data_IF_861924442877
#
_entry.id   IF_861924442877
#
_cell.length_a   1.000
_cell.length_b   1.000
_cell.length_c   1.000
_cell.angle_alpha   90.00
_cell.angle_beta   90.00
_cell.angle_gamma   90.00
#
_symmetry.space_group_name_H-M   'P 1'
#
loop_
_entity.id
_entity.type
_entity.pdbx_description
1 polymer ?
#
# COMPACT_ATOMS: atom_id res chain seq x y z
N UNK A 1 13.01 11.39 3.50
CA UNK A 1 14.64 11.16 4.67
C UNK A 1 15.76 11.95 5.17
N UNK A 2 15.47 12.97 5.19
CA UNK A 2 16.35 14.31 5.20
C UNK A 2 17.01 13.63 6.95
N UNK A 3 16.25 13.55 8.32
CA UNK A 3 16.53 13.10 9.58
C UNK A 3 18.19 11.62 9.26
N UNK A 4 17.57 11.12 8.42
CA UNK A 4 18.44 9.62 8.23
C UNK A 4 19.68 9.79 7.26
N UNK A 5 19.57 10.62 6.41
CA UNK A 5 20.93 10.71 6.22
C UNK A 5 21.31 11.75 6.67
N UNK A 6 20.71 12.69 7.54
CA UNK A 6 21.78 13.82 8.88
C UNK A 6 22.48 12.34 9.62
N UNK A 7 22.28 11.41 10.22
CA UNK A 7 22.36 10.76 11.50
C UNK A 7 23.82 10.09 10.73
N UNK A 8 23.75 9.66 9.42
CA UNK A 8 24.34 9.01 8.75
C UNK A 8 25.72 9.66 8.64
N UNK A 9 25.53 11.00 8.23
CA UNK A 9 26.44 11.83 8.72
C UNK A 9 26.97 12.58 9.44
N UNK A 10 26.90 11.76 10.63
CA UNK A 10 27.10 12.42 12.11
C UNK A 10 26.36 13.45 12.79
N UNK A 11 25.08 13.49 12.41
CA UNK A 11 24.10 14.68 13.00
C UNK A 11 25.15 14.33 14.91
N UNK A 12 24.90 15.60 15.38
CA UNK A 12 24.89 16.03 16.72
C UNK A 12 24.07 16.17 17.39
N UNK A 13 22.67 16.02 17.00
CA UNK A 13 21.64 16.45 17.74
C UNK A 13 20.81 15.32 18.51
N UNK A 14 20.29 15.69 19.82
CA UNK A 14 19.99 14.60 20.94
C UNK A 14 20.99 13.60 21.39
N UNK A 15 20.64 12.80 21.55
CA UNK A 15 21.30 11.36 22.28
C UNK A 15 22.88 11.20 20.84
N UNK A 16 22.65 11.67 19.86
CA UNK A 16 24.21 11.35 19.02
C UNK A 16 25.25 12.30 19.41
N UNK A 17 24.93 13.25 20.05
CA UNK A 17 25.90 14.09 20.89
C UNK A 17 26.85 13.40 22.49
N UNK A 18 25.62 12.77 22.85
CA UNK A 18 25.73 11.87 24.11
C UNK A 18 26.35 10.61 23.87
N UNK A 19 26.56 10.00 22.77
CA UNK A 19 27.07 8.82 22.43
C UNK A 19 28.28 8.80 21.77
N UNK A 20 28.52 10.11 21.64
CA UNK A 20 29.82 10.51 20.66
C UNK A 20 29.86 10.05 18.98
N UNK A 21 28.10 10.01 18.57
CA UNK A 21 28.46 9.44 17.52
C UNK A 21 29.14 10.30 16.06
N UNK A 22 29.61 9.02 15.21
CA UNK A 22 30.74 10.51 14.61
C UNK A 22 29.58 10.30 12.86
N UNK A 23 29.01 9.41 12.95
CA UNK A 23 28.07 9.03 12.03
C UNK A 23 28.53 7.56 10.97
N UNK A 24 28.34 7.17 9.82
CA UNK A 24 28.81 6.06 9.44
C UNK A 24 27.42 5.06 9.56
N UNK A 25 27.43 3.38 8.89
CA UNK A 25 26.39 2.75 8.96
C UNK A 25 25.81 2.46 7.32
N UNK A 26 24.85 1.83 7.31
CA UNK A 26 23.85 1.59 5.84
C UNK A 26 22.50 1.51 6.59
N UNK A 27 21.91 1.86 5.94
CA UNK A 27 20.62 1.44 5.85
C UNK A 27 19.84 0.29 4.92
N UNK A 28 19.01 -0.61 4.63
CA UNK A 28 18.08 -0.89 4.25
C UNK A 28 16.81 -0.77 4.01
N UNK A 29 15.86 -0.58 3.15
CA UNK A 29 14.57 -0.18 3.09
C UNK A 29 13.88 -1.29 2.27
N UNK A 30 13.11 -1.71 2.82
CA UNK A 30 11.74 -2.38 2.18
C UNK A 30 10.27 -1.28 1.70
N UNK A 31 9.56 -1.76 0.82
CA UNK A 31 8.44 -1.36 0.91
C UNK A 31 7.56 -2.89 0.88
N UNK A 32 6.05 -2.15 1.39
CA UNK A 32 4.88 -3.20 1.13
C UNK A 32 4.36 -3.59 -0.07
N UNK A 33 4.61 -4.80 -0.21
CA UNK A 33 3.31 -5.25 -1.29
C UNK A 33 2.57 -4.59 -1.64
N UNK A 34 1.98 -3.75 -2.55
CA UNK A 34 0.65 -3.31 -2.72
C UNK A 34 -0.78 -4.14 -2.68
N UNK A 35 -1.52 -3.87 -2.46
CA UNK A 35 -2.63 -4.47 -2.68
C UNK A 35 -3.88 -3.25 -2.85
N UNK A 36 -4.91 -3.18 -2.03
CA UNK A 36 -5.86 -2.00 -2.15
C UNK A 36 -5.22 -0.61 -2.53
N UNK A 37 -3.81 -0.59 -2.00
CA UNK A 37 -3.38 0.41 -2.05
C UNK A 37 -2.78 1.36 -3.63
N UNK A 38 -3.12 0.46 -4.45
CA UNK A 38 -2.43 0.73 -5.91
C UNK A 38 -3.64 1.25 -6.17
N UNK A 39 -4.89 0.93 -6.35
CA UNK A 39 -6.38 1.61 -6.22
C UNK A 39 -6.31 2.85 -5.84
N UNK A 40 -6.23 2.75 -4.65
CA UNK A 40 -5.92 4.29 -3.72
C UNK A 40 -4.97 5.25 -4.30
N UNK A 41 -4.20 4.68 -4.59
CA UNK A 41 -3.35 5.77 -5.22
C UNK A 41 -3.62 6.44 -6.50
N UNK A 42 -3.89 5.63 -7.50
CA UNK A 42 -4.83 5.93 -8.87
C UNK A 42 -5.89 6.68 -8.96
N UNK A 43 -7.18 6.63 -7.67
CA UNK A 43 -7.78 7.33 -7.48
C UNK A 43 -8.08 8.36 -7.14
N UNK A 44 -6.66 8.59 -5.88
CA UNK A 44 -6.47 10.33 -6.03
C UNK A 44 -5.80 11.03 -6.73
N UNK A 45 -5.06 10.28 -8.08
CA UNK A 45 -4.28 10.60 -8.66
C UNK A 45 -5.07 11.43 -9.66
N UNK A 46 -6.10 10.22 -10.11
CA UNK A 46 -7.52 10.88 -11.46
C UNK A 46 -7.55 12.53 -10.91
N UNK A 47 -8.03 13.10 -12.36
CA UNK A 47 -8.52 14.07 -12.50
C UNK A 47 -9.39 14.16 -13.29
N UNK A 48 -10.04 13.39 -13.97
CA UNK A 48 -11.43 12.73 -15.00
C UNK A 48 -12.40 11.77 -14.35
N UNK A 49 -13.44 11.46 -15.19
CA UNK A 49 -14.41 11.04 -14.80
C UNK A 49 -14.05 9.56 -15.24
N UNK A 50 -13.25 9.77 -16.43
CA UNK A 50 -13.17 8.34 -17.38
C UNK A 50 -11.85 8.00 -16.60
N UNK A 51 -11.17 8.50 -15.98
CA UNK A 51 -10.12 7.80 -15.24
C UNK A 51 -10.95 6.97 -14.21
N UNK A 52 -11.48 7.78 -13.12
CA UNK A 52 -12.33 6.98 -12.28
C UNK A 52 -12.65 5.60 -12.44
N UNK A 53 -13.75 5.98 -13.67
CA UNK A 53 -14.38 4.73 -14.15
C UNK A 53 -13.20 3.72 -14.56
N UNK A 54 -12.02 3.96 -15.02
CA UNK A 54 -11.06 2.96 -15.52
C UNK A 54 -10.52 2.38 -14.59
N UNK A 55 -10.71 3.03 -13.37
CA UNK A 55 -9.94 2.58 -11.65
C UNK A 55 -10.64 1.32 -11.25
N UNK A 56 -12.11 1.91 -11.13
CA UNK A 56 -13.32 1.09 -11.18
C UNK A 56 -13.44 -0.44 -11.83
N UNK A 57 -13.51 -0.22 -13.13
CA UNK A 57 -13.29 -1.64 -13.97
C UNK A 57 -12.45 -2.18 -13.59
N UNK A 58 -11.08 -1.61 -12.76
CA UNK A 58 -9.96 -2.84 -12.26
C UNK A 58 -10.50 -3.13 -11.33
N UNK A 59 -10.54 -2.59 -10.28
CA UNK A 59 -11.28 -2.81 -8.95
C UNK A 59 -12.62 -3.98 -9.33
N UNK A 60 -12.94 -3.85 -10.07
CA UNK A 60 -14.08 -5.09 -9.93
C UNK A 60 -13.95 -6.29 -10.30
N UNK A 61 -12.48 -6.25 -11.03
CA UNK A 61 -11.59 -7.48 -11.03
C UNK A 61 -10.40 -8.20 -10.04
N UNK A 62 -10.43 -7.35 -9.15
CA UNK A 62 -9.15 -8.03 -8.41
C UNK A 62 -8.61 -6.66 -7.13
N UNK A 63 -9.71 -6.07 -6.89
CA UNK A 63 -9.89 -5.52 -5.49
C UNK A 63 -10.75 -6.06 -4.32
N UNK A 64 -9.89 -5.88 -3.05
CA UNK A 64 -10.86 -6.53 -1.84
C UNK A 64 -12.17 -5.36 -1.87
N UNK A 65 -13.16 -5.66 -1.92
CA UNK A 65 -14.67 -4.87 -1.29
C UNK A 65 -14.76 -5.02 0.00
N UNK A 66 -15.02 -3.60 0.14
CA UNK A 66 -15.54 -3.71 1.58
C UNK A 66 -17.13 -4.41 1.79
N UNK A 67 -17.25 -5.56 2.16
CA UNK A 67 -18.47 -6.12 2.62
C UNK A 67 -19.78 -5.50 2.99
N UNK A 68 -19.64 -4.45 3.31
CA UNK A 68 -20.65 -3.61 4.15
C UNK A 68 -21.06 -2.61 2.74
N UNK A 69 -20.40 -2.86 1.85
CA UNK A 69 -20.86 -2.22 0.32
C UNK A 69 -21.92 -2.97 -0.39
N UNK A 70 -22.98 -2.56 -0.68
CA UNK A 70 -24.29 -3.08 -1.71
C UNK A 70 -23.83 -2.02 -2.98
N UNK A 71 -22.54 -3.47 -3.79
CA UNK A 71 -22.12 -3.08 -5.31
C UNK A 71 -23.38 -2.89 -5.95
N UNK A 72 -24.43 -3.72 -5.88
CA UNK A 72 -25.42 -3.10 -7.01
C UNK A 72 -25.98 -2.06 -6.61
N UNK A 73 -26.24 -1.74 -5.42
CA UNK A 73 -26.83 -0.44 -4.89
C UNK A 73 -26.05 0.25 -5.64
N UNK A 74 -25.01 0.69 -5.48
CA UNK A 74 -23.76 1.23 -5.86
C UNK A 74 -23.87 1.56 -7.56
N UNK A 75 -24.00 0.72 -8.53
CA UNK A 75 -24.12 0.49 -9.98
C UNK A 75 -25.43 0.92 -10.52
N UNK A 76 -26.52 0.86 -9.79
CA UNK A 76 -27.92 0.87 -10.41
C UNK A 76 -28.19 2.07 -10.17
N UNK A 77 -27.46 2.99 -8.86
CA UNK A 77 -28.03 4.60 -8.42
C UNK A 77 -27.88 5.26 -10.17
N UNK A 78 -29.10 5.91 -10.51
CA UNK A 78 -29.08 6.72 -11.76
C UNK A 78 -28.84 8.42 -11.32
N UNK A 79 -28.51 8.31 -9.86
CA UNK A 79 -28.12 10.00 -9.32
C UNK A 79 -26.65 9.88 -9.46
N UNK A 80 -25.64 8.74 -9.26
CA UNK A 80 -23.94 8.67 -9.21
C UNK A 80 -23.64 9.51 -10.38
N UNK A 81 -24.32 9.13 -11.64
CA UNK A 81 -23.62 9.84 -12.73
C UNK A 81 -23.19 11.23 -12.80
N UNK A 82 -24.66 12.16 -11.85
CA UNK A 82 -24.56 13.42 -11.63
C UNK A 82 -24.03 13.74 -10.68
N UNK A 83 -23.43 12.97 -9.72
CA UNK A 83 -22.74 12.93 -8.41
C UNK A 83 -20.95 14.34 -9.04
N UNK A 84 -20.84 15.58 -8.49
CA UNK A 84 -19.63 16.11 -8.58
C UNK A 84 -18.42 14.62 -8.47
N UNK A 85 -17.28 15.39 -9.27
CA UNK A 85 -16.24 14.42 -9.57
C UNK A 85 -15.63 14.03 -8.39
N UNK A 86 -15.61 15.12 -7.33
CA UNK A 86 -15.03 14.89 -5.87
C UNK A 86 -15.66 13.79 -4.80
N UNK A 87 -17.57 13.62 -5.45
CA UNK A 87 -17.85 13.41 -4.34
C UNK A 87 -18.07 11.24 -5.04
N UNK A 88 -18.14 11.42 -6.41
CA UNK A 88 -17.63 10.39 -7.41
C UNK A 88 -16.28 9.40 -7.02
N UNK A 89 -14.98 10.17 -6.94
CA UNK A 89 -13.78 9.79 -6.35
C UNK A 89 -13.82 9.15 -4.79
N UNK A 90 -14.46 9.73 -3.59
CA UNK A 90 -14.88 9.67 -2.41
C UNK A 90 -16.02 8.37 -1.70
N UNK A 91 -16.26 8.15 -3.25
CA UNK A 91 -17.33 7.27 -3.37
C UNK A 91 -16.17 5.58 -3.39
N UNK A 92 -15.75 5.97 -4.87
CA UNK A 92 -14.80 5.13 -4.95
C UNK A 92 -13.69 4.60 -4.14
N UNK A 93 -13.43 5.63 -3.12
CA UNK A 93 -12.48 5.25 -1.84
C UNK A 93 -12.92 4.36 -1.44
N UNK A 94 -14.34 4.51 -0.84
CA UNK A 94 -15.19 3.99 0.41
C UNK A 94 -15.33 2.54 0.01
N UNK A 95 -15.34 2.22 -1.14
CA UNK A 95 -15.59 0.81 -1.61
C UNK A 95 -14.63 -0.10 -1.75
N UNK A 96 -13.38 0.62 -1.37
CA UNK A 96 -11.86 -0.50 -0.67
C UNK A 96 -12.25 -0.80 0.39
N UNK A 97 -11.75 -2.12 1.04
CA UNK A 97 -11.64 -2.33 2.18
C UNK A 97 -10.08 -1.98 2.44
N UNK A 98 -9.94 -0.77 3.69
CA UNK A 98 -8.75 -0.36 4.39
C UNK A 98 -7.96 -0.89 4.94
N UNK A 99 -8.26 -2.56 5.23
CA UNK A 99 -7.31 -3.61 6.12
C UNK A 99 -7.00 -4.23 5.24
N UNK A 100 -7.35 -4.44 3.88
CA UNK A 100 -6.52 -4.81 2.52
C UNK A 100 -5.77 -3.92 1.53
N UNK A 101 -5.22 -2.78 2.07
CA UNK A 101 -4.31 -2.14 1.16
C UNK A 101 -2.88 -2.60 0.90
N UNK A 102 -2.63 -3.79 1.87
CA UNK A 102 -1.50 -4.30 1.37
C UNK A 102 -1.47 -5.89 1.86
N UNK A 103 -0.85 -6.55 1.30
CA UNK A 103 -0.76 -8.13 1.13
C UNK A 103 -0.25 -8.48 2.48
N UNK A 104 -0.61 -9.31 2.82
CA UNK A 104 -0.30 -9.62 4.78
C UNK A 104 0.73 -10.72 4.48
N UNK A 105 2.20 -11.22 5.02
CA UNK A 105 2.85 -12.15 4.75
C UNK A 105 2.30 -13.30 5.06
N UNK A 106 1.71 -13.75 6.19
CA UNK A 106 0.86 -14.88 6.57
C UNK A 106 0.47 -15.58 4.97
N UNK A 107 -0.25 -14.47 3.74
CA UNK A 107 -0.64 -15.06 2.45
C UNK A 107 0.46 -15.56 1.94
N UNK A 108 1.34 -15.42 2.05
CA UNK A 108 2.56 -15.18 0.93
C UNK A 108 2.85 -16.73 0.77
N UNK A 109 2.22 -17.66 0.87
CA UNK A 109 2.08 -19.45 0.08
C UNK A 109 0.81 -19.27 -0.54
N UNK A 110 -0.09 -18.55 -0.51
CA UNK A 110 -1.69 -18.67 -1.19
C UNK A 110 -0.85 -18.85 -2.27
N UNK A 111 -1.38 -19.52 -3.40
CA UNK A 111 -1.40 -19.92 -4.17
C UNK A 111 -1.40 -18.37 -5.53
N UNK A 112 -2.46 -17.66 -4.96
CA UNK A 112 -3.01 -16.42 -5.75
C UNK A 112 -1.81 -15.23 -5.30
N UNK A 113 -1.28 -15.33 -4.03
CA UNK A 113 -0.29 -14.40 -3.98
C UNK A 113 1.02 -14.66 -4.39
N UNK A 114 1.59 -16.17 -4.16
CA UNK A 114 2.14 -16.77 -4.85
C UNK A 114 2.94 -16.15 -6.70
N UNK A 115 1.64 -16.77 -7.01
CA UNK A 115 1.83 -16.21 -8.67
C UNK A 115 1.82 -14.81 -8.79
N UNK A 116 1.90 -13.60 -7.93
CA UNK A 116 2.01 -12.02 -7.92
C UNK A 116 3.82 -11.72 -7.45
N UNK A 117 4.46 -12.53 -6.88
CA UNK A 117 5.75 -12.65 -6.07
C UNK A 117 6.76 -13.48 -6.69
N UNK A 118 7.73 -12.79 -7.29
CA UNK A 118 8.96 -12.75 -7.48
C UNK A 118 9.51 -13.87 -7.00
N UNK A 119 10.35 -14.96 -7.13
CA UNK A 119 11.07 -16.17 -5.86
C UNK A 119 12.54 -15.71 -5.51
N UNK A 120 12.37 -14.29 -5.98
CA UNK A 120 13.64 -13.35 -4.84
C UNK A 120 12.88 -12.86 -4.11
N UNK A 121 11.69 -12.08 -3.87
CA UNK A 121 11.25 -11.19 -2.96
C UNK A 121 10.32 -12.47 -2.50
N UNK A 122 10.34 -13.35 -2.41
CA UNK A 122 9.81 -14.75 -1.88
C UNK A 122 10.90 -15.04 -0.95
N UNK A 123 11.82 -15.45 -1.41
CA UNK A 123 12.84 -15.73 -0.75
C UNK A 123 13.62 -14.75 0.33
N UNK A 124 13.44 -13.57 0.06
CA UNK A 124 14.08 -12.33 1.21
C UNK A 124 12.69 -12.08 2.29
N UNK A 125 11.45 -12.58 1.98
CA UNK A 125 10.33 -12.32 2.69
C UNK A 125 10.37 -13.60 4.13
N UNK A 126 10.53 -14.45 3.45
CA UNK A 126 10.74 -16.07 3.68
C UNK A 126 12.06 -15.49 4.84
N UNK A 127 13.26 -15.28 4.23
CA UNK A 127 14.60 -14.83 5.02
C UNK A 127 13.99 -13.84 6.26
N UNK A 128 13.91 -13.30 6.04
CA UNK A 128 13.05 -11.69 6.96
C UNK A 128 12.52 -12.47 7.68
N UNK A 129 11.27 -13.04 7.80
CA UNK A 129 10.33 -13.00 8.80
C UNK A 129 10.29 -14.60 9.18
N UNK A 130 11.24 -15.64 9.01
CA UNK A 130 11.44 -16.68 9.60
C UNK A 130 13.33 -16.70 9.73
N UNK A 131 13.83 -15.94 10.11
CA UNK A 131 14.92 -15.84 10.55
C UNK A 131 14.80 -15.80 12.09
N UNK A 132 14.46 -17.06 12.37
CA UNK A 132 14.86 -17.18 14.00
C UNK A 132 15.92 -16.34 14.55
N UNK A 133 15.33 -16.19 15.39
CA UNK A 133 16.14 -15.65 17.33
C UNK A 133 17.61 -15.85 17.10
N UNK A 134 18.35 -15.36 17.23
CA UNK A 134 19.60 -15.66 16.98
C UNK A 134 19.79 -16.14 18.81
N UNK A 135 19.72 -17.46 19.06
CA UNK A 135 19.95 -18.06 20.65
C UNK A 135 21.16 -17.93 20.85
#
# INVERSE_FOLDING_TARGET
NKRLNNVIHGDQTGISKEVNWQGGGSFVYTELMKKNQGFLYDLQKATTIDELNAVYDRMKQGADLDFRVDLNKFENDSERASLPFEDQKKLLIKLLDKNQLYYNEANIDDADVRDLISDSDYRFNKSFYNGKESK
#
